data_IF_635000332260
#
_entry.id   IF_635000332260
#
_cell.length_a   1.000
_cell.length_b   1.000
_cell.length_c   1.000
_cell.angle_alpha   90.00
_cell.angle_beta   90.00
_cell.angle_gamma   90.00
#
_symmetry.space_group_name_H-M   'P 1'
#
loop_
_entity.id
_entity.type
_entity.pdbx_description
1 polymer ?
#
# COMPACT_ATOMS: atom_id res chain seq x y z
N UNK A 1 34.17 50.14 -24.55
CA UNK A 1 35.27 50.17 -25.50
C UNK A 1 34.34 49.83 -26.88
N UNK A 2 34.87 50.73 -27.47
CA UNK A 2 34.47 51.10 -29.08
C UNK A 2 35.78 50.97 -29.67
N UNK A 3 36.21 50.12 -31.12
CA UNK A 3 37.07 49.94 -31.36
C UNK A 3 36.80 50.13 -33.25
N UNK A 4 37.63 50.63 -33.78
CA UNK A 4 37.17 51.15 -35.36
C UNK A 4 37.43 49.73 -36.17
N UNK A 5 36.63 49.36 -36.85
CA UNK A 5 37.05 48.56 -38.26
C UNK A 5 36.68 48.93 -39.62
N UNK A 6 37.66 49.07 -40.48
CA UNK A 6 37.44 49.75 -41.67
C UNK A 6 36.95 48.31 -42.72
N UNK A 7 36.35 48.12 -42.97
CA UNK A 7 36.27 47.10 -44.24
C UNK A 7 36.09 47.69 -45.82
N UNK A 8 37.39 47.52 -46.39
CA UNK A 8 37.92 47.79 -48.28
C UNK A 8 39.32 49.37 -47.29
N UNK A 9 39.72 48.97 -48.37
CA UNK A 9 41.41 49.12 -48.52
C UNK A 9 41.32 51.27 -48.52
N UNK A 10 42.51 51.98 -47.67
CA UNK A 10 43.07 53.19 -47.81
C UNK A 10 42.26 53.89 -48.06
N UNK A 11 41.25 54.71 -47.87
CA UNK A 11 40.89 56.24 -47.85
C UNK A 11 39.51 56.62 -47.37
N UNK A 12 38.34 54.98 -47.16
CA UNK A 12 36.98 55.69 -46.51
C UNK A 12 37.33 56.32 -45.31
N UNK A 13 36.21 57.61 -45.63
CA UNK A 13 36.08 58.03 -44.08
C UNK A 13 35.65 57.41 -42.68
N UNK A 14 36.04 57.41 -41.51
CA UNK A 14 36.04 56.61 -40.22
C UNK A 14 35.04 56.83 -39.95
N UNK A 15 33.94 55.73 -40.13
CA UNK A 15 32.57 55.80 -39.20
C UNK A 15 32.62 55.15 -38.20
N UNK A 16 32.21 55.72 -37.56
CA UNK A 16 31.46 55.21 -35.41
C UNK A 16 30.69 54.36 -35.42
N UNK A 17 30.94 52.79 -35.72
CA UNK A 17 29.28 52.16 -35.36
C UNK A 17 28.91 52.22 -33.65
N UNK A 18 27.93 52.55 -33.75
CA UNK A 18 27.71 52.93 -32.04
C UNK A 18 26.99 51.78 -31.64
N UNK A 19 26.42 51.45 -30.33
CA UNK A 19 26.18 50.08 -29.95
C UNK A 19 24.32 49.55 -30.36
N UNK A 20 24.21 50.93 -31.48
CA UNK A 20 22.85 50.16 -32.19
C UNK A 20 22.97 49.82 -33.36
N UNK A 21 24.44 49.15 -33.67
CA UNK A 21 24.48 48.50 -34.92
C UNK A 21 24.78 47.00 -34.42
N UNK A 22 24.43 46.81 -32.87
CA UNK A 22 24.94 45.33 -32.95
C UNK A 22 22.86 44.81 -33.42
N UNK A 23 23.58 43.55 -34.64
CA UNK A 23 22.81 42.57 -35.03
C UNK A 23 22.26 42.21 -34.10
N UNK A 24 20.90 42.21 -33.90
CA UNK A 24 19.80 41.51 -33.03
C UNK A 24 19.04 40.32 -33.90
N UNK A 25 19.67 38.96 -33.92
CA UNK A 25 18.80 37.97 -34.60
C UNK A 25 18.09 37.17 -33.83
N UNK A 26 16.83 36.67 -34.25
CA UNK A 26 16.34 35.49 -33.02
C UNK A 26 16.56 33.97 -34.77
N UNK A 27 17.15 33.22 -34.33
CA UNK A 27 17.21 32.16 -35.08
C UNK A 27 16.26 31.03 -34.44
N UNK A 28 15.14 30.41 -35.46
CA UNK A 28 14.90 29.39 -35.57
C UNK A 28 15.34 28.26 -36.63
N UNK A 29 15.08 26.98 -36.16
CA UNK A 29 15.64 25.91 -37.13
C UNK A 29 14.77 24.75 -36.98
N UNK A 30 14.37 24.39 -38.44
CA UNK A 30 13.87 23.14 -38.43
C UNK A 30 14.08 21.61 -39.06
N UNK A 31 14.06 20.84 -37.81
CA UNK A 31 15.10 19.91 -38.46
C UNK A 31 14.07 18.53 -38.41
N UNK A 32 14.35 18.30 -39.91
CA UNK A 32 13.72 16.71 -40.32
C UNK A 32 14.88 15.60 -40.32
N UNK A 33 14.06 14.55 -39.49
CA UNK A 33 15.02 13.56 -39.33
C UNK A 33 14.88 12.10 -40.19
N UNK A 34 16.05 12.03 -41.07
CA UNK A 34 16.19 10.92 -42.38
C UNK A 34 16.08 9.52 -41.70
N UNK A 35 16.58 9.14 -40.23
CA UNK A 35 16.83 7.90 -39.75
C UNK A 35 15.66 7.72 -38.88
N UNK A 36 14.76 6.96 -38.99
CA UNK A 36 13.33 7.02 -37.95
C UNK A 36 13.43 5.37 -37.24
N UNK A 37 14.05 4.55 -37.70
CA UNK A 37 14.40 3.23 -36.96
C UNK A 37 14.45 3.53 -35.19
N UNK A 38 15.31 4.45 -34.99
CA UNK A 38 14.78 4.46 -33.11
C UNK A 38 13.81 4.97 -32.18
N UNK A 39 13.25 6.19 -33.33
CA UNK A 39 12.02 6.70 -33.07
C UNK A 39 10.87 5.32 -32.85
N UNK A 40 10.78 4.91 -34.01
CA UNK A 40 9.84 3.59 -33.75
C UNK A 40 9.79 2.57 -33.50
N UNK A 41 11.39 2.04 -32.57
CA UNK A 41 11.45 1.34 -31.46
C UNK A 41 11.46 1.76 -30.47
N UNK A 42 11.53 3.85 -29.54
CA UNK A 42 10.65 3.78 -28.73
C UNK A 42 9.21 4.04 -28.83
N UNK A 43 8.84 3.96 -29.72
CA UNK A 43 7.37 3.67 -30.22
C UNK A 43 6.67 2.70 -29.21
N UNK A 44 7.48 1.41 -29.91
CA UNK A 44 6.67 0.15 -30.02
C UNK A 44 7.10 0.39 -28.38
N UNK A 45 8.34 0.45 -27.81
CA UNK A 45 8.92 0.29 -26.05
C UNK A 45 7.63 1.05 -25.32
N UNK A 46 7.21 1.97 -26.19
CA UNK A 46 5.98 2.93 -25.24
C UNK A 46 4.92 2.29 -25.26
N UNK A 47 4.34 1.54 -26.39
CA UNK A 47 3.12 0.76 -26.40
C UNK A 47 3.36 -0.71 -25.68
N UNK A 48 4.62 -1.13 -25.39
CA UNK A 48 4.91 -2.31 -24.47
C UNK A 48 4.43 -1.99 -22.68
N UNK A 49 5.15 -0.83 -22.48
CA UNK A 49 4.97 -0.06 -21.39
C UNK A 49 3.42 0.21 -20.93
N UNK A 50 3.12 0.49 -22.11
CA UNK A 50 1.13 1.00 -21.77
C UNK A 50 0.49 -0.02 -21.55
N UNK A 51 0.73 -1.47 -22.34
CA UNK A 51 0.21 -2.77 -22.24
C UNK A 51 0.74 -3.54 -20.77
N UNK A 52 1.66 -3.08 -20.24
CA UNK A 52 2.27 -3.81 -19.34
C UNK A 52 1.68 -2.92 -17.84
N UNK A 53 1.68 -1.49 -18.00
CA UNK A 53 0.69 -1.04 -17.01
C UNK A 53 -0.37 -1.38 -17.27
N UNK A 54 -1.45 -1.58 -18.10
CA UNK A 54 -2.98 -2.39 -18.04
C UNK A 54 -2.99 -3.40 -17.83
N UNK A 55 -2.19 -4.35 -17.50
CA UNK A 55 -1.84 -5.34 -17.42
C UNK A 55 -1.72 -5.38 -15.64
N UNK A 56 -1.28 -4.36 -14.99
CA UNK A 56 -0.76 -4.26 -13.91
C UNK A 56 -2.05 -3.91 -12.97
N UNK A 57 -2.47 -2.64 -13.21
CA UNK A 57 -3.68 -2.06 -13.25
C UNK A 57 -4.71 -3.12 -12.77
N UNK A 58 -5.67 -4.25 -13.97
CA UNK A 58 -6.05 -5.13 -14.17
C UNK A 58 -6.39 -6.07 -12.72
N UNK A 59 -4.69 -6.45 -12.87
CA UNK A 59 -4.32 -7.48 -11.77
C UNK A 59 -5.17 -6.74 -10.17
N UNK A 60 -4.11 -5.48 -10.07
CA UNK A 60 -4.63 -4.73 -8.73
C UNK A 60 -5.69 -4.60 -8.45
N UNK A 61 -6.79 -4.69 -9.25
CA UNK A 61 -8.04 -4.33 -9.00
C UNK A 61 -8.49 -5.86 -9.18
N UNK A 62 -8.23 -7.03 -9.22
CA UNK A 62 -8.01 -8.20 -9.11
C UNK A 62 -7.97 -8.89 -8.01
N UNK A 63 -7.05 -8.33 -7.28
CA UNK A 63 -6.19 -8.71 -6.02
C UNK A 63 -6.71 -7.74 -5.00
N UNK A 64 -7.55 -6.60 -5.10
CA UNK A 64 -7.99 -5.94 -4.65
C UNK A 64 -9.39 -6.12 -3.85
N UNK A 65 -10.05 -7.19 -5.23
CA UNK A 65 -11.41 -8.06 -5.22
C UNK A 65 -11.10 -9.05 -4.03
N UNK A 66 -10.23 -9.79 -4.54
CA UNK A 66 -10.29 -11.29 -3.88
C UNK A 66 -9.76 -10.69 -2.23
N UNK A 67 -9.02 -9.70 -1.97
CA UNK A 67 -8.58 -9.42 -0.49
C UNK A 67 -10.17 -9.25 0.07
N UNK A 68 -10.60 -8.33 -0.39
CA UNK A 68 -12.20 -7.91 0.19
C UNK A 68 -12.83 -9.01 0.54
N UNK A 69 -12.94 -10.19 -0.76
CA UNK A 69 -13.67 -11.20 -0.44
C UNK A 69 -13.24 -12.21 0.70
N UNK A 70 -11.99 -12.46 0.91
CA UNK A 70 -11.11 -12.88 1.67
C UNK A 70 -11.41 -12.20 3.05
N UNK A 71 -11.15 -11.30 3.66
CA UNK A 71 -11.46 -10.41 5.20
C UNK A 71 -12.76 -10.60 5.16
N UNK A 72 -13.73 -10.51 4.25
CA UNK A 72 -15.44 -10.57 4.22
C UNK A 72 -15.81 -12.61 5.40
N UNK A 73 -15.37 -13.26 4.19
CA UNK A 73 -15.44 -14.46 5.06
C UNK A 73 -14.55 -14.79 6.15
N UNK A 74 -13.21 -14.25 6.23
CA UNK A 74 -12.77 -14.07 7.65
C UNK A 74 -13.66 -13.59 8.87
N UNK A 75 -14.00 -12.68 8.58
CA UNK A 75 -15.09 -11.78 9.56
C UNK A 75 -16.13 -12.64 9.87
N UNK A 76 -16.43 -13.25 8.97
CA UNK A 76 -17.85 -14.20 9.59
C UNK A 76 -17.52 -15.27 10.08
N UNK A 77 -16.35 -15.87 9.84
CA UNK A 77 -16.22 -17.26 10.20
C UNK A 77 -15.54 -16.89 12.24
N UNK A 78 -14.94 -15.65 12.07
CA UNK A 78 -14.16 -14.74 13.34
C UNK A 78 -15.34 -14.64 14.28
N UNK A 79 -16.83 -13.76 13.67
CA UNK A 79 -17.89 -13.82 14.67
C UNK A 79 -18.63 -15.23 15.06
N UNK A 80 -18.33 -16.42 14.21
CA UNK A 80 -19.44 -17.46 14.81
C UNK A 80 -18.37 -17.67 15.84
N UNK A 81 -16.73 -18.60 15.88
CA UNK A 81 -15.95 -18.70 17.10
C UNK A 81 -16.41 -17.27 18.18
N UNK A 82 -16.24 -16.46 17.98
CA UNK A 82 -16.47 -15.36 18.45
C UNK A 82 -17.86 -16.01 19.84
N UNK A 83 -19.15 -15.84 19.05
CA UNK A 83 -20.45 -16.55 19.37
C UNK A 83 -19.90 -17.44 20.36
N UNK A 84 -19.71 -18.81 19.75
CA UNK A 84 -19.44 -20.18 20.14
C UNK A 84 -18.40 -19.84 21.75
N UNK A 85 -17.18 -19.17 21.94
CA UNK A 85 -16.59 -18.79 23.03
C UNK A 85 -17.33 -17.67 24.04
N UNK A 86 -18.13 -16.73 23.41
CA UNK A 86 -19.01 -16.20 24.59
C UNK A 86 -20.66 -16.57 25.00
N UNK A 87 -20.66 -17.69 24.31
CA UNK A 87 -22.41 -18.98 24.68
C UNK A 87 -21.43 -20.07 24.96
N UNK A 88 -20.42 -20.67 24.74
CA UNK A 88 -20.13 -21.90 25.68
C UNK A 88 -18.90 -22.07 26.56
N UNK A 89 -17.58 -21.28 25.73
CA UNK A 89 -16.67 -21.35 26.09
C UNK A 89 -16.03 -21.01 27.73
N UNK A 90 -16.86 -19.27 27.69
CA UNK A 90 -16.43 -18.78 28.98
C UNK A 90 -17.21 -19.44 30.00
N UNK A 91 -18.49 -19.42 29.72
CA UNK A 91 -19.28 -20.55 30.68
C UNK A 91 -18.71 -21.89 30.92
N UNK A 92 -18.14 -22.52 30.19
CA UNK A 92 -17.53 -23.67 30.64
C UNK A 92 -16.25 -23.47 31.38
N UNK A 93 -15.13 -22.21 31.39
CA UNK A 93 -14.09 -21.85 31.88
C UNK A 93 -14.37 -21.45 33.40
N UNK A 94 -15.41 -20.82 33.30
CA UNK A 94 -16.63 -20.10 34.68
C UNK A 94 -16.61 -21.80 35.65
N UNK A 95 -17.58 -22.83 35.08
CA UNK A 95 -17.85 -23.72 35.42
C UNK A 95 -16.46 -24.68 36.17
N UNK A 96 -15.35 -24.62 35.44
CA UNK A 96 -14.34 -25.72 35.04
C UNK A 96 -13.40 -24.99 36.84
N UNK A 97 -13.23 -23.83 36.77
CA UNK A 97 -12.67 -23.22 37.85
C UNK A 97 -13.69 -22.98 39.28
N UNK A 98 -14.86 -22.76 39.18
CA UNK A 98 -15.68 -23.31 40.11
C UNK A 98 -15.86 -24.41 40.90
N UNK A 99 -15.74 -25.44 40.16
CA UNK A 99 -16.17 -26.63 40.73
C UNK A 99 -14.63 -27.04 40.67
N UNK A 100 -13.09 -27.12 40.52
CA UNK A 100 -12.17 -26.87 40.22
C UNK A 100 -11.74 -26.91 42.04
N UNK A 101 -11.84 -25.29 42.17
CA UNK A 101 -11.88 -24.64 43.91
C UNK A 101 -12.62 -25.22 44.61
N UNK A 102 -13.87 -25.80 44.63
CA UNK A 102 -14.55 -26.31 45.44
C UNK A 102 -13.98 -27.40 45.83
N UNK A 103 -13.67 -28.57 45.17
CA UNK A 103 -13.15 -30.01 44.87
C UNK A 103 -11.88 -29.50 46.30
N UNK A 104 -11.14 -28.50 45.48
CA UNK A 104 -9.91 -28.40 45.86
C UNK A 104 -9.84 -27.95 47.49
N UNK A 105 -11.19 -27.28 48.06
CA UNK A 105 -10.63 -26.61 49.18
C UNK A 105 -11.69 -27.79 50.08
N UNK A 106 -12.34 -28.59 49.76
CA UNK A 106 -12.91 -29.70 50.22
C UNK A 106 -12.10 -31.28 50.11
N UNK A 107 -10.98 -31.01 50.12
CA UNK A 107 -9.88 -31.97 49.97
C UNK A 107 -10.57 -33.13 48.59
N UNK A 108 -11.13 -33.19 48.23
CA UNK A 108 -11.67 -33.91 46.99
C UNK A 108 -10.72 -34.46 45.82
N UNK A 109 -9.94 -33.19 45.62
CA UNK A 109 -8.69 -33.51 44.70
C UNK A 109 -7.79 -32.85 45.17
N UNK A 110 -6.58 -32.81 44.57
CA UNK A 110 -4.81 -32.46 45.26
C UNK A 110 -4.95 -31.31 43.93
N UNK A 111 -3.67 -30.66 44.32
CA UNK A 111 -3.17 -29.34 44.25
C UNK A 111 -2.91 -29.51 42.45
N UNK A 112 -2.18 -30.31 41.76
CA UNK A 112 -1.57 -30.66 40.56
C UNK A 112 -3.02 -30.66 39.86
N UNK A 113 -4.08 -31.74 40.44
CA UNK A 113 -5.43 -31.27 39.09
C UNK A 113 -6.20 -30.36 38.83
N UNK A 114 -6.03 -29.61 40.49
CA UNK A 114 -6.46 -28.02 40.82
C UNK A 114 -5.61 -27.23 39.85
N UNK A 115 -5.03 -27.28 39.36
CA UNK A 115 -4.02 -26.24 38.82
C UNK A 115 -3.98 -26.80 37.18
N UNK A 116 -4.02 -27.99 37.04
CA UNK A 116 -4.43 -28.48 35.65
C UNK A 116 -6.19 -27.72 34.73
N UNK A 117 -6.86 -27.90 35.65
CA UNK A 117 -8.30 -27.01 35.58
C UNK A 117 -8.30 -25.83 35.51
N UNK A 118 -7.39 -24.72 36.41
CA UNK A 118 -7.23 -23.55 35.87
C UNK A 118 -6.99 -23.34 34.53
N UNK A 119 -5.10 -24.04 34.58
CA UNK A 119 -4.33 -23.88 33.16
C UNK A 119 -5.64 -24.17 31.98
N UNK A 120 -6.48 -25.22 32.14
CA UNK A 120 -7.31 -25.13 30.92
C UNK A 120 -8.37 -24.34 31.01
N UNK A 121 -8.97 -23.67 32.13
CA UNK A 121 -9.94 -22.72 31.98
C UNK A 121 -9.37 -21.43 31.57
N UNK A 122 -8.07 -20.67 31.94
CA UNK A 122 -7.00 -20.03 31.53
C UNK A 122 -6.71 -20.20 30.07
N UNK A 123 -6.86 -21.15 29.55
CA UNK A 123 -6.67 -21.49 27.77
C UNK A 123 -7.40 -20.94 26.85
N UNK A 124 -9.18 -21.53 27.51
CA UNK A 124 -10.03 -20.79 27.05
C UNK A 124 -10.29 -19.50 26.75
N UNK A 125 -10.08 -18.51 27.78
CA UNK A 125 -9.97 -17.54 28.27
C UNK A 125 -9.00 -16.88 27.36
N UNK A 126 -7.97 -17.46 27.29
CA UNK A 126 -6.94 -16.48 25.87
C UNK A 126 -7.62 -16.91 24.62
N UNK A 127 -8.00 -18.46 24.40
CA UNK A 127 -8.43 -18.79 22.96
C UNK A 127 -9.34 -17.18 22.32
N UNK A 128 -10.21 -16.81 23.77
CA UNK A 128 -11.03 -16.08 23.22
C UNK A 128 -11.05 -14.30 22.85
N UNK A 129 -9.61 -14.35 23.71
CA UNK A 129 -8.96 -12.87 23.36
C UNK A 129 -8.45 -13.07 22.17
N UNK A 130 -7.97 -14.00 21.80
CA UNK A 130 -6.64 -14.01 20.43
C UNK A 130 -8.42 -14.33 19.48
N UNK A 131 -9.38 -14.43 19.56
CA UNK A 131 -10.51 -14.53 18.40
C UNK A 131 -11.11 -13.38 18.69
N UNK A 132 -11.05 -12.55 19.49
CA UNK A 132 -11.03 -11.22 19.45
C UNK A 132 -10.31 -10.23 18.88
N UNK A 133 -9.32 -10.42 18.78
CA UNK A 133 -8.18 -10.02 18.40
C UNK A 133 -8.14 -9.76 16.75
N UNK A 134 -8.37 -11.01 16.42
CA UNK A 134 -8.10 -11.10 15.10
C UNK A 134 -9.97 -10.53 14.00
N UNK A 135 -10.81 -10.65 15.21
CA UNK A 135 -11.91 -9.93 15.11
C UNK A 135 -11.86 -8.11 14.47
N UNK A 136 -11.46 -8.00 15.36
CA UNK A 136 -11.38 -6.76 15.75
C UNK A 136 -10.46 -6.30 14.63
N UNK A 137 -9.02 -6.59 14.64
CA UNK A 137 -8.38 -6.80 13.60
C UNK A 137 -8.80 -6.49 12.17
N UNK A 138 -9.58 -7.74 11.09
CA UNK A 138 -10.36 -7.68 10.36
C UNK A 138 -11.60 -6.56 9.59
N UNK A 139 -11.86 -6.01 11.05
CA UNK A 139 -13.17 -4.97 10.98
C UNK A 139 -12.02 -3.77 10.45
N UNK A 140 -10.73 -3.63 10.90
CA UNK A 140 -10.25 -2.49 11.09
C UNK A 140 -9.41 -2.85 9.59
N UNK A 141 -9.08 -3.65 8.80
CA UNK A 141 -8.84 -3.81 7.45
C UNK A 141 -9.93 -3.53 6.88
N UNK A 142 -10.91 -4.30 7.12
CA UNK A 142 -12.10 -3.82 6.25
C UNK A 142 -12.86 -2.50 5.85
N UNK A 143 -12.79 -1.59 7.16
CA UNK A 143 -12.75 -0.26 7.33
C UNK A 143 -11.58 0.28 6.32
N UNK A 144 -10.85 0.14 6.46
CA UNK A 144 -9.40 0.41 5.29
C UNK A 144 -9.40 0.10 4.10
N UNK A 145 -9.78 -1.05 3.52
CA UNK A 145 -10.12 -1.46 2.33
C UNK A 145 -11.10 -0.19 1.18
N UNK A 146 -12.79 -0.40 1.89
CA UNK A 146 -13.41 0.68 2.25
C UNK A 146 -13.51 2.02 2.04
N UNK A 147 -12.80 2.51 3.07
CA UNK A 147 -12.29 3.67 3.35
C UNK A 147 -11.65 4.31 2.09
N UNK A 148 -10.58 3.46 1.87
CA UNK A 148 -9.50 4.15 0.88
C UNK A 148 -9.62 3.79 -0.56
N UNK A 149 -10.72 3.13 -1.18
CA UNK A 149 -11.48 3.06 -2.36
C UNK A 149 -12.12 4.36 -2.44
N UNK A 150 -11.52 5.27 -3.20
CA UNK A 150 -12.21 6.19 -3.94
C UNK A 150 -13.52 6.02 -5.05
N UNK A 151 -15.00 6.77 -4.24
CA UNK A 151 -15.79 7.02 -5.32
C UNK A 151 -15.49 7.40 -6.61
#
# INVERSE_FOLDING_TARGET
>A
LKGPQTIGGVGGPEQDYTGSDRFQGVQGSVGIPILRGPQKARVRAARLQEQVATVSYRRQLVELAGRQDELVARHAEQQQRLQFYQQTGLPQADVIVRLSTRAFKAGETGYSEYLLNLERALSIRTAYLDVLLDHNQTVIELDYLLNSTPQ
#
